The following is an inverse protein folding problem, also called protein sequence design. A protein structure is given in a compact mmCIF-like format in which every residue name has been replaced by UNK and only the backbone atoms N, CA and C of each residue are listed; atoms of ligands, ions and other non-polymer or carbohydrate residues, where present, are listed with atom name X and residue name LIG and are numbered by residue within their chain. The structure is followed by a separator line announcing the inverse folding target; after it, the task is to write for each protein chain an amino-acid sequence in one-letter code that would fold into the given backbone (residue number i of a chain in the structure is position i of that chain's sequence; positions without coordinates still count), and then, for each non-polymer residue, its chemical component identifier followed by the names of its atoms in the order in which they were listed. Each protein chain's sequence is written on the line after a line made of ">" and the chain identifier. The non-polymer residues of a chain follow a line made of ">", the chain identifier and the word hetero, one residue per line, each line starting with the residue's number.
data_IF_363395432685
#
_entry.id   IF_363395432685
#
_cell.length_a   1.000
_cell.length_b   1.000
_cell.length_c   1.000
_cell.angle_alpha   90.00
_cell.angle_beta   90.00
_cell.angle_gamma   90.00
#
_symmetry.space_group_name_H-M   'P 1'
#
loop_
_entity.id
_entity.type
_entity.pdbx_description
1 polymer ?
#
# COMPACT_ATOMS: atom_id res chain seq x y z
N UNK A 1 3.30 -5.51 25.56
CA UNK A 1 2.87 -5.75 23.98
C UNK A 1 3.68 -5.66 22.98
N UNK A 2 4.94 -4.38 22.65
CA UNK A 2 5.47 -4.29 22.15
C UNK A 2 6.33 -5.38 21.43
N UNK A 3 7.24 -6.00 22.68
CA UNK A 3 7.99 -7.10 22.53
C UNK A 3 7.22 -8.18 21.82
N UNK A 4 5.98 -8.50 22.04
CA UNK A 4 5.25 -9.74 21.36
C UNK A 4 5.36 -9.66 19.46
N UNK A 5 4.55 -7.96 19.74
CA UNK A 5 4.49 -7.68 18.18
C UNK A 5 5.62 -7.69 17.59
N UNK A 6 7.19 -7.63 18.30
CA UNK A 6 8.38 -7.33 17.59
C UNK A 6 8.37 -8.79 17.06
N UNK A 7 8.45 -9.80 18.53
CA UNK A 7 8.77 -11.38 18.38
C UNK A 7 7.95 -11.88 17.27
N UNK A 8 6.62 -11.80 16.94
CA UNK A 8 5.89 -12.28 15.14
C UNK A 8 6.19 -11.46 14.46
N UNK A 9 6.61 -10.37 14.21
CA UNK A 9 7.20 -10.12 13.28
C UNK A 9 8.64 -10.39 12.60
N UNK A 10 9.38 -10.65 13.55
CA UNK A 10 10.88 -11.06 13.79
C UNK A 10 10.50 -12.49 12.95
N UNK A 11 9.42 -13.54 13.62
CA UNK A 11 9.21 -14.90 13.37
C UNK A 11 8.99 -15.21 11.98
N UNK A 12 7.75 -14.11 11.75
CA UNK A 12 7.06 -14.14 10.51
C UNK A 12 8.33 -13.47 9.37
N UNK A 13 9.13 -12.88 9.58
CA UNK A 13 9.60 -12.28 8.47
C UNK A 13 10.81 -13.65 8.23
N UNK A 14 11.52 -14.36 9.12
CA UNK A 14 12.45 -15.64 8.85
C UNK A 14 11.32 -16.75 8.48
N UNK A 15 10.26 -16.65 8.64
CA UNK A 15 9.41 -17.93 8.04
C UNK A 15 9.30 -17.45 6.52
N UNK A 16 9.08 -15.94 6.22
CA UNK A 16 8.78 -15.58 4.60
C UNK A 16 9.92 -15.87 3.76
N UNK A 17 11.34 -15.58 4.45
CA UNK A 17 12.36 -15.44 3.59
C UNK A 17 13.06 -16.52 3.41
N UNK A 18 12.80 -17.60 4.55
CA UNK A 18 12.84 -19.21 4.30
C UNK A 18 11.94 -20.01 2.89
N UNK A 19 10.42 -19.64 3.02
CA UNK A 19 9.73 -19.74 1.97
C UNK A 19 9.81 -19.41 0.67
N UNK A 20 10.82 -17.92 0.68
CA UNK A 20 11.12 -17.53 -0.64
C UNK A 20 12.48 -17.83 -1.53
N UNK A 21 12.96 -18.45 0.01
CA UNK A 21 14.53 -19.41 -0.54
C UNK A 21 14.39 -20.85 -1.29
N UNK A 22 13.12 -21.44 -0.48
CA UNK A 22 12.81 -22.88 -0.95
C UNK A 22 12.00 -23.33 -1.63
N UNK A 23 11.17 -22.05 -2.15
CA UNK A 23 10.00 -22.16 -3.40
C UNK A 23 10.55 -21.67 -4.55
N UNK A 24 11.94 -21.43 -4.38
CA UNK A 24 12.57 -20.49 -5.29
C UNK A 24 11.75 -19.42 -6.34
N UNK A 25 11.23 -19.12 -5.49
CA UNK A 25 10.01 -17.66 -5.79
C UNK A 25 10.44 -16.93 -7.04
N UNK A 26 12.44 -16.91 -7.34
CA UNK A 26 12.65 -15.92 -8.43
C UNK A 26 12.80 -14.12 -7.58
N UNK A 27 13.49 -13.36 -8.27
CA UNK A 27 12.67 -11.97 -7.94
C UNK A 27 11.93 -11.68 -9.03
N UNK A 28 10.85 -12.45 -9.52
CA UNK A 28 9.92 -12.07 -10.52
C UNK A 28 8.57 -11.40 -10.00
N UNK A 29 8.22 -12.36 -8.81
CA UNK A 29 7.17 -12.07 -7.86
C UNK A 29 7.17 -10.58 -6.76
N UNK A 30 8.99 -10.35 -6.75
CA UNK A 30 9.04 -8.76 -6.15
C UNK A 30 9.10 -8.10 -7.47
N UNK A 31 9.53 -8.12 -8.82
CA UNK A 31 8.84 -7.01 -9.64
C UNK A 31 7.40 -6.81 -9.50
N UNK A 32 6.65 -8.14 -9.87
CA UNK A 32 4.94 -7.94 -10.15
C UNK A 32 4.77 -7.25 -8.84
N UNK A 33 5.05 -7.20 -7.41
CA UNK A 33 4.71 -6.63 -6.03
C UNK A 33 5.47 -5.40 -6.57
N UNK A 34 6.61 -4.73 -6.62
CA UNK A 34 7.40 -3.84 -6.73
C UNK A 34 6.67 -2.79 -8.44
N UNK A 35 5.93 -3.13 -9.26
CA UNK A 35 5.21 -2.44 -10.23
C UNK A 35 3.63 -2.40 -9.82
N UNK A 36 2.86 -3.41 -8.59
CA UNK A 36 1.80 -2.64 -8.48
C UNK A 36 1.88 -1.88 -7.30
N UNK A 37 3.03 -1.43 -6.13
CA UNK A 37 3.71 -0.77 -5.57
C UNK A 37 3.61 0.96 -6.44
N UNK A 38 4.13 0.78 -7.52
CA UNK A 38 4.93 2.28 -7.93
C UNK A 38 3.23 2.46 -8.84
N UNK A 39 2.64 1.55 -9.52
CA UNK A 39 1.60 2.05 -9.83
C UNK A 39 0.43 2.79 -9.12
N UNK A 40 0.30 1.96 -8.10
CA UNK A 40 -0.67 2.32 -6.49
C UNK A 40 -0.17 4.13 -6.51
N UNK A 41 1.11 4.19 -5.96
CA UNK A 41 1.73 5.23 -6.06
C UNK A 41 1.39 6.81 -6.61
N UNK A 42 1.68 6.29 -8.56
CA UNK A 42 1.24 6.35 -9.52
C UNK A 42 -0.54 7.21 -9.62
N UNK A 43 -1.27 6.11 -9.26
CA UNK A 43 -2.26 6.63 -9.00
C UNK A 43 -3.23 7.62 -8.25
N UNK A 44 -2.16 7.59 -7.08
CA UNK A 44 -2.54 9.03 -6.10
C UNK A 44 -2.20 9.80 -6.36
N UNK A 45 -0.90 9.95 -7.14
CA UNK A 45 -0.58 11.18 -7.29
C UNK A 45 -0.98 11.51 -8.80
N UNK A 46 -1.72 10.87 -10.17
CA UNK A 46 -2.52 11.50 -10.72
C UNK A 46 -3.62 12.46 -10.37
N UNK A 47 -4.66 11.17 -9.15
CA UNK A 47 -5.67 11.86 -8.58
C UNK A 47 -5.10 13.23 -7.61
N UNK A 48 -4.02 13.50 -6.75
CA UNK A 48 -3.57 14.52 -6.16
C UNK A 48 -3.48 15.87 -7.73
N UNK A 49 -2.57 15.59 -8.46
CA UNK A 49 -2.49 16.37 -9.02
C UNK A 49 -3.54 16.75 -10.52
N UNK A 50 -3.99 15.89 -10.49
CA UNK A 50 -5.71 16.03 -11.53
C UNK A 50 -6.92 17.16 -11.29
N UNK A 51 -6.59 17.57 -9.71
CA UNK A 51 -7.86 18.09 -9.39
C UNK A 51 -9.22 17.24 -9.13
N UNK A 52 -8.63 16.21 -9.44
CA UNK A 52 -10.44 15.30 -9.40
C UNK A 52 -10.87 15.14 -7.95
N UNK A 53 -9.98 14.93 -7.26
CA UNK A 53 -10.05 14.83 -6.03
C UNK A 53 -10.61 16.22 -5.38
N UNK A 54 -11.28 17.28 -5.59
CA UNK A 54 -11.85 17.98 -5.25
C UNK A 54 -10.71 18.79 -4.21
N UNK A 55 -9.87 19.45 -4.30
CA UNK A 55 -8.76 20.05 -3.33
C UNK A 55 -8.52 18.77 -2.66
N UNK A 56 -8.61 17.90 -2.24
CA UNK A 56 -8.40 16.82 -1.28
C UNK A 56 -6.77 16.07 -1.64
N UNK A 57 -6.21 16.78 -0.75
CA UNK A 57 -4.49 16.23 -0.90
C UNK A 57 -4.55 14.89 -0.18
N UNK A 58 -4.15 13.35 -0.67
CA UNK A 58 -4.06 12.22 -0.52
C UNK A 58 -2.47 12.15 0.04
N UNK A 59 -2.06 11.75 1.15
CA UNK A 59 -0.24 11.62 1.41
C UNK A 59 0.29 10.48 1.16
N UNK A 60 1.22 10.75 0.37
CA UNK A 60 2.11 9.40 -0.35
C UNK A 60 2.57 8.74 1.22
N UNK A 61 2.08 7.57 1.47
CA UNK A 61 2.73 6.86 2.92
C UNK A 61 2.36 5.82 2.78
N UNK A 62 3.05 4.61 3.31
CA UNK A 62 2.92 3.49 3.21
C UNK A 62 1.95 2.79 3.27
N UNK A 63 1.12 3.19 4.34
CA UNK A 63 -0.36 2.92 4.29
C UNK A 63 -1.27 3.13 3.50
N UNK A 64 -1.35 4.47 3.00
CA UNK A 64 -1.82 5.23 1.56
C UNK A 64 -1.61 4.09 0.76
N UNK A 65 -0.53 4.02 0.31
CA UNK A 65 0.08 3.31 -0.97
C UNK A 65 -0.31 2.13 -1.17
N UNK A 66 0.02 1.16 0.23
CA UNK A 66 -0.53 -0.39 0.79
C UNK A 66 -2.27 -0.57 0.53
N UNK A 67 -3.34 0.31 0.83
CA UNK A 67 -4.40 0.92 0.63
C UNK A 67 -4.84 0.62 -0.76
N UNK A 68 -4.28 1.34 -1.98
CA UNK A 68 -4.75 1.68 -3.48
C UNK A 68 -3.46 0.34 -3.75
N UNK A 69 -2.63 -0.45 -3.35
CA UNK A 69 -2.39 -1.16 -4.05
C UNK A 69 -3.01 -2.80 -3.73
N UNK A 70 -3.70 -2.68 -2.52
CA UNK A 70 -4.21 -3.55 -2.36
C UNK A 70 -5.76 -3.61 -3.04
N UNK A 71 -6.69 -2.94 -3.27
CA UNK A 71 -7.99 -2.16 -3.81
C UNK A 71 -7.99 -2.20 -5.02
N UNK A 72 -6.04 -1.34 -5.56
CA UNK A 72 -6.70 -0.59 -7.10
C UNK A 72 -6.80 0.48 -7.17
N UNK A 73 -7.62 0.67 -7.98
CA UNK A 73 -9.03 2.24 -8.59
C UNK A 73 -9.54 2.14 -7.26
N UNK A 74 -10.38 1.32 -7.31
CA UNK A 74 -11.28 1.00 -5.77
C UNK A 74 -10.77 1.99 -4.53
N UNK A 75 -9.30 1.77 -4.48
CA UNK A 75 -8.74 2.05 -3.00
C UNK A 75 -8.76 3.81 -2.87
N UNK A 76 -7.99 4.22 -4.00
CA UNK A 76 -8.38 5.70 -4.55
C UNK A 76 -9.36 6.21 -3.87
N UNK A 77 -10.49 5.76 -4.32
CA UNK A 77 -11.80 6.50 -4.40
C UNK A 77 -12.58 6.17 -2.64
N UNK A 78 -12.13 4.71 -1.74
CA UNK A 78 -12.04 4.94 -0.79
C UNK A 78 -11.83 6.52 0.11
N UNK A 79 -10.15 6.12 -0.02
CA UNK A 79 -9.41 7.64 0.61
C UNK A 79 -10.03 8.48 0.41
N UNK A 80 -10.28 8.63 -0.98
CA UNK A 80 -11.22 10.00 -1.51
C UNK A 80 -12.46 10.46 -0.08
N UNK A 81 -13.39 9.13 -0.12
CA UNK A 81 -14.62 9.43 0.30
C UNK A 81 -14.33 9.43 1.63
N UNK A 82 -13.65 8.85 1.92
CA UNK A 82 -13.00 8.56 3.88
C UNK A 82 -12.80 9.84 4.32
N UNK A 83 -11.89 10.53 3.38
CA UNK A 83 -11.13 12.18 4.15
C UNK A 83 -12.64 12.88 3.45
N UNK A 84 -13.67 12.92 2.80
CA UNK A 84 -14.93 13.93 2.41
C UNK A 84 -16.00 13.97 3.59
N UNK A 85 -15.94 12.24 3.71
CA UNK A 85 -16.79 12.07 5.00
C UNK A 85 -15.88 12.24 6.39
N UNK A 86 -15.34 11.95 6.78
CA UNK A 86 -14.60 12.12 8.16
C UNK A 86 -13.83 13.42 8.63
N UNK A 87 -13.16 13.82 7.24
CA UNK A 87 -12.43 14.94 7.50
C UNK A 87 -13.10 16.37 6.89
N UNK A 88 -14.03 16.41 6.20
CA UNK A 88 -14.89 17.12 5.64
C UNK A 88 -16.55 17.97 6.13
N UNK A 89 -15.82 17.82 7.55
CA UNK A 89 -17.14 18.53 8.65
C UNK A 89 -16.38 19.46 8.75
#
# INVERSE_FOLDING_TARGET
>A
MKMIVLGVLCISLLLLIYVVFRKKLGLGWLTVFGAHLALSAVAIYVVNFSGLAAETYIPLNPMTIGTVMVLGLPGVALLVGLKITILGS
#
